data_IF_213370523165
#
_entry.id   IF_213370523165
#
_cell.length_a   1.000
_cell.length_b   1.000
_cell.length_c   1.000
_cell.angle_alpha   90.00
_cell.angle_beta   90.00
_cell.angle_gamma   90.00
#
_symmetry.space_group_name_H-M   'P 1'
#
loop_
_entity.id
_entity.type
_entity.pdbx_description
1 polymer ?
#
# COMPACT_ATOMS: atom_id res chain seq x y z
N UNK A 1 -20.17 -10.41 -14.37
CA UNK A 1 -19.77 -11.07 -13.06
C UNK A 1 -19.28 -10.25 -12.19
N UNK A 2 -17.97 -10.15 -12.25
CA UNK A 2 -16.72 -9.06 -11.39
C UNK A 2 -17.45 -8.23 -10.63
N UNK A 3 -18.17 -7.60 -11.56
CA UNK A 3 -18.74 -6.25 -11.18
C UNK A 3 -20.05 -6.07 -9.79
N UNK A 4 -20.93 -7.38 -10.57
CA UNK A 4 -21.94 -7.85 -9.59
C UNK A 4 -21.22 -8.67 -8.43
N UNK A 5 -20.08 -9.15 -8.21
CA UNK A 5 -19.72 -9.89 -6.91
C UNK A 5 -18.99 -8.82 -6.04
N UNK A 6 -18.20 -7.79 -6.76
CA UNK A 6 -18.13 -6.85 -6.05
C UNK A 6 -18.90 -6.13 -5.39
N UNK A 7 -20.17 -5.46 -6.05
CA UNK A 7 -21.77 -4.50 -5.62
C UNK A 7 -21.87 -5.97 -4.67
N UNK A 8 -22.12 -6.90 -4.54
CA UNK A 8 -22.88 -8.31 -3.38
C UNK A 8 -21.98 -8.07 -2.53
N UNK A 9 -20.88 -8.38 -2.77
CA UNK A 9 -19.37 -7.90 -1.46
C UNK A 9 -20.01 -6.83 -0.56
N UNK A 10 -19.87 -5.89 -1.17
CA UNK A 10 -20.35 -4.40 -0.46
C UNK A 10 -21.42 -3.99 0.22
N UNK A 11 -22.07 -4.73 -0.50
CA UNK A 11 -23.64 -5.15 0.64
C UNK A 11 -23.77 -5.94 1.20
N UNK A 12 -23.49 -7.60 1.42
CA UNK A 12 -23.54 -8.70 2.46
C UNK A 12 -22.55 -8.03 3.49
N UNK A 13 -21.20 -7.62 3.11
CA UNK A 13 -20.28 -6.98 4.30
C UNK A 13 -20.44 -5.82 4.95
N UNK A 14 -20.69 -4.73 4.50
CA UNK A 14 -20.61 -3.66 5.17
C UNK A 14 -21.94 -3.03 5.20
N UNK A 15 -23.26 -3.39 3.88
CA UNK A 15 -24.48 -2.62 4.52
C UNK A 15 -25.31 -3.21 5.74
N UNK A 16 -25.45 -4.72 5.00
CA UNK A 16 -25.83 -5.60 5.95
C UNK A 16 -25.43 -5.87 7.64
N UNK A 17 -24.78 -6.49 7.38
CA UNK A 17 -23.99 -6.94 8.19
C UNK A 17 -22.99 -6.32 9.25
N UNK A 18 -22.59 -5.23 8.96
CA UNK A 18 -21.89 -4.43 9.61
C UNK A 18 -22.40 -3.50 10.51
N UNK A 19 -23.62 -3.01 10.27
CA UNK A 19 -24.70 -2.19 11.31
C UNK A 19 -24.84 -2.95 12.46
N UNK A 20 -25.26 -4.46 11.96
CA UNK A 20 -26.08 -5.82 13.03
C UNK A 20 -24.96 -5.72 14.16
N UNK A 21 -23.33 -5.30 14.08
CA UNK A 21 -22.44 -5.41 14.71
C UNK A 21 -22.19 -3.77 15.85
N UNK A 22 -22.92 -3.48 15.42
CA UNK A 22 -23.15 -1.96 16.17
C UNK A 22 -23.69 -2.49 18.13
N UNK A 23 -22.24 -2.45 18.82
CA UNK A 23 -22.56 -2.57 20.20
C UNK A 23 -23.76 -1.24 20.80
N UNK A 24 -24.91 -1.86 21.29
CA UNK A 24 -25.75 -1.56 21.73
C UNK A 24 -25.63 -0.39 22.87
N UNK A 25 -24.49 -0.50 23.70
CA UNK A 25 -24.42 0.25 24.81
C UNK A 25 -23.25 1.60 24.57
N UNK A 26 -22.69 1.36 23.23
CA UNK A 26 -21.95 2.47 22.85
C UNK A 26 -22.04 3.32 21.25
N UNK A 27 -23.29 2.58 20.66
CA UNK A 27 -23.79 2.72 19.80
C UNK A 27 -22.11 2.86 18.79
N UNK A 28 -21.31 2.14 18.56
CA UNK A 28 -20.23 2.03 17.89
C UNK A 28 -19.99 0.86 17.49
N UNK A 29 -19.03 0.20 16.72
CA UNK A 29 -18.55 -0.81 15.66
C UNK A 29 -17.27 -1.10 16.63
N UNK A 30 -16.92 -2.26 17.24
CA UNK A 30 -15.68 -2.66 17.71
C UNK A 30 -15.20 -3.77 17.32
N UNK A 31 -13.57 -3.78 17.02
CA UNK A 31 -13.10 -4.92 16.30
C UNK A 31 -12.02 -5.24 17.53
N UNK A 32 -11.83 -6.66 16.97
CA UNK A 32 -10.54 -7.46 17.80
C UNK A 32 -9.16 -7.23 16.96
N UNK A 33 -8.12 -6.77 17.46
CA UNK A 33 -6.80 -6.50 16.97
C UNK A 33 -5.94 -7.41 17.43
N UNK A 34 -5.12 -8.38 16.15
CA UNK A 34 -4.07 -9.83 16.97
C UNK A 34 -3.12 -9.11 16.20
N UNK A 35 -2.24 -9.50 17.46
CA UNK A 35 -0.71 -9.07 17.06
C UNK A 35 0.43 -10.31 16.32
N UNK A 36 -0.43 -11.49 16.40
CA UNK A 36 0.55 -12.78 16.27
C UNK A 36 -0.08 -13.30 15.35
N UNK A 37 -0.80 -12.47 13.85
CA UNK A 37 -1.28 -13.76 13.12
C UNK A 37 -0.74 -13.12 11.57
N UNK A 38 -0.02 -12.28 11.13
CA UNK A 38 0.21 -12.03 10.38
C UNK A 38 1.64 -12.07 9.79
N UNK A 39 1.92 -13.25 9.09
CA UNK A 39 3.85 -13.37 8.89
C UNK A 39 4.72 -12.28 8.74
N UNK A 40 3.71 -11.07 8.19
CA UNK A 40 4.87 -9.71 7.82
C UNK A 40 4.69 -9.13 9.51
N UNK A 41 4.61 -9.63 11.03
CA UNK A 41 4.28 -8.45 11.93
C UNK A 41 3.02 -7.26 11.78
N UNK A 42 2.57 -7.41 10.78
CA UNK A 42 1.58 -6.39 10.73
C UNK A 42 -0.21 -6.95 11.73
N UNK A 43 -0.76 -5.98 12.02
CA UNK A 43 -1.92 -6.22 12.93
C UNK A 43 -2.98 -7.01 12.06
N UNK A 44 -3.64 -7.79 12.25
CA UNK A 44 -4.63 -8.07 11.47
C UNK A 44 -6.18 -7.78 12.94
N UNK A 45 -7.66 -7.84 12.14
CA UNK A 45 -8.58 -7.46 12.60
C UNK A 45 -9.72 -8.25 12.28
N UNK A 46 -10.50 -8.57 13.35
CA UNK A 46 -11.51 -9.71 12.97
C UNK A 46 -12.46 -8.96 13.91
N UNK A 47 -14.09 -9.67 13.37
CA UNK A 47 -15.16 -9.21 14.36
C UNK A 47 -15.34 -8.21 14.51
N UNK A 48 -15.75 -7.47 13.68
CA UNK A 48 -15.59 -7.52 12.26
C UNK A 48 -14.23 -6.62 11.64
N UNK A 49 -13.62 -7.37 10.43
CA UNK A 49 -12.32 -6.76 10.18
C UNK A 49 -12.68 -5.47 9.77
N UNK A 50 -12.22 -4.71 10.28
CA UNK A 50 -12.19 -3.52 9.67
C UNK A 50 -10.65 -2.28 9.02
N UNK A 51 -9.98 -3.42 8.98
CA UNK A 51 -8.85 -3.12 8.11
C UNK A 51 -8.93 -3.19 6.36
N UNK A 52 -10.23 -3.69 5.69
CA UNK A 52 -10.14 -3.94 4.81
C UNK A 52 -11.85 -3.23 4.44
N UNK A 53 -12.30 -2.08 5.10
CA UNK A 53 -12.86 -1.15 4.34
C UNK A 53 -12.45 -1.07 2.94
N UNK A 54 -13.42 -0.71 1.87
CA UNK A 54 -12.92 -0.57 0.70
C UNK A 54 -12.84 1.20 0.03
N UNK A 55 -11.84 1.18 -0.44
CA UNK A 55 -11.34 2.47 -0.40
C UNK A 55 -11.15 2.88 -2.21
N UNK A 56 -11.07 1.82 -2.79
CA UNK A 56 -10.56 1.76 -4.57
C UNK A 56 -11.87 2.81 -5.73
N UNK A 57 -13.10 1.89 -5.28
CA UNK A 57 -13.68 2.51 -5.88
C UNK A 57 -14.81 3.73 -5.33
N UNK A 58 -15.91 4.47 -6.09
CA UNK A 58 -16.39 5.06 -5.44
C UNK A 58 -17.54 4.63 -4.51
N UNK A 59 -17.87 3.86 -4.93
CA UNK A 59 -18.98 2.45 -4.25
C UNK A 59 -18.44 2.31 -3.07
N UNK A 60 -17.19 1.69 -2.93
CA UNK A 60 -16.80 1.84 -1.67
C UNK A 60 -16.12 2.80 -0.90
N UNK A 61 -15.77 3.82 -1.36
CA UNK A 61 -15.45 5.35 -0.26
C UNK A 61 -16.70 5.73 -0.02
N UNK A 62 -17.82 5.52 -0.31
CA UNK A 62 -19.32 5.80 0.16
C UNK A 62 -19.37 5.07 1.46
N UNK A 63 -18.90 3.69 1.76
CA UNK A 63 -18.69 2.88 2.78
C UNK A 63 -18.01 3.70 3.88
N UNK A 64 -17.12 4.42 3.78
CA UNK A 64 -16.05 4.86 4.66
C UNK A 64 -16.99 6.17 5.42
N UNK A 65 -18.07 6.61 4.20
CA UNK A 65 -18.71 8.12 5.28
C UNK A 65 -19.88 7.68 6.25
N UNK A 66 -20.03 6.61 6.11
CA UNK A 66 -20.62 6.10 7.46
C UNK A 66 -20.19 5.92 8.50
N UNK A 67 -18.51 5.95 8.66
CA UNK A 67 -17.71 5.74 9.99
C UNK A 67 -18.25 7.55 10.57
N UNK A 68 -18.73 7.71 11.11
CA UNK A 68 -18.71 9.42 12.06
C UNK A 68 -17.86 9.62 12.98
N UNK A 69 -17.71 10.81 13.78
CA UNK A 69 -17.15 11.17 14.75
C UNK A 69 -18.39 11.51 15.68
N UNK A 70 -18.75 11.20 17.14
CA UNK A 70 -19.46 11.82 17.61
C UNK A 70 -19.41 13.63 18.21
N UNK A 71 -20.63 14.18 18.35
CA UNK A 71 -20.46 15.61 17.99
C UNK A 71 -19.47 15.64 19.26
N UNK A 72 -18.84 17.43 19.22
CA UNK A 72 -17.41 17.58 20.14
C UNK A 72 -16.23 16.25 19.64
N UNK A 73 -16.09 15.71 18.59
CA UNK A 73 -15.03 14.83 18.00
C UNK A 73 -15.07 14.96 16.81
N UNK A 74 -13.75 14.82 16.50
CA UNK A 74 -13.21 14.97 14.73
C UNK A 74 -12.54 13.31 14.67
N UNK A 75 -12.49 12.78 13.61
CA UNK A 75 -11.86 11.70 12.82
C UNK A 75 -10.49 12.16 13.06
N UNK A 76 -9.28 11.49 13.38
CA UNK A 76 -8.08 11.69 13.18
C UNK A 76 -7.52 10.28 12.26
N UNK A 77 -6.75 10.75 11.11
CA UNK A 77 -5.75 9.60 10.45
C UNK A 77 -4.44 10.42 10.18
N UNK A 78 -3.78 9.38 10.78
CA UNK A 78 -2.13 9.80 11.09
C UNK A 78 -1.68 8.25 10.47
N UNK A 79 -0.90 8.29 9.07
CA UNK A 79 -0.01 7.29 8.58
C UNK A 79 1.21 7.41 8.58
N UNK A 80 2.59 6.80 8.77
CA UNK A 80 3.94 6.64 8.54
C UNK A 80 4.32 6.94 7.21
N UNK A 81 5.12 8.29 6.77
CA UNK A 81 5.11 8.48 5.52
C UNK A 81 6.54 7.54 4.93
N UNK A 82 5.96 6.22 4.02
CA UNK A 82 6.72 5.36 3.57
C UNK A 82 7.53 4.80 4.21
N UNK A 83 6.93 4.23 5.36
CA UNK A 83 7.72 3.41 6.81
C UNK A 83 8.74 2.03 6.67
N UNK A 84 7.86 1.32 5.38
CA UNK A 84 8.88 -0.06 5.08
C UNK A 84 10.13 0.55 4.30
N UNK A 85 10.19 1.91 3.59
CA UNK A 85 11.55 1.54 2.87
C UNK A 85 12.28 2.34 3.68
N UNK A 86 11.41 3.63 4.51
CA UNK A 86 12.58 3.79 5.43
C UNK A 86 12.96 3.21 6.24
N UNK A 87 12.67 1.56 6.95
CA UNK A 87 13.34 0.63 7.42
C UNK A 87 14.09 -0.17 6.70
N UNK A 88 13.50 -0.43 5.41
CA UNK A 88 14.50 -0.92 4.25
C UNK A 88 15.88 -0.14 4.37
N UNK A 89 15.47 0.97 4.40
CA UNK A 89 16.98 2.27 4.02
C UNK A 89 17.75 1.68 5.18
N UNK A 90 17.33 1.56 6.47
CA UNK A 90 17.91 1.68 7.91
C UNK A 90 18.66 0.03 7.76
N UNK A 91 17.97 -0.83 7.40
CA UNK A 91 18.54 -1.99 7.50
C UNK A 91 19.23 -2.67 6.56
N UNK A 92 19.61 -2.29 5.31
CA UNK A 92 20.30 -2.53 3.97
C UNK A 92 21.12 -1.81 4.39
N UNK A 93 21.83 -0.78 4.84
CA UNK A 93 22.66 0.71 4.79
C UNK A 93 22.93 0.69 3.50
N UNK A 94 22.08 0.98 2.98
CA UNK A 94 22.04 1.79 1.51
C UNK A 94 21.84 3.03 1.11
N UNK A 95 22.79 3.78 0.89
CA UNK A 95 23.72 4.89 0.94
C UNK A 95 22.84 5.75 0.17
N UNK A 96 22.56 5.29 -0.80
CA UNK A 96 21.25 5.99 -2.39
C UNK A 96 19.62 6.11 -1.69
N UNK A 97 19.63 5.37 -1.04
CA UNK A 97 18.08 5.31 -0.65
C UNK A 97 17.91 6.42 0.76
N UNK A 98 18.80 6.03 1.56
CA UNK A 98 18.59 7.25 2.98
C UNK A 98 19.39 8.03 2.56
N UNK A 99 20.01 8.60 1.41
CA UNK A 99 20.59 10.40 1.18
C UNK A 99 18.79 10.50 0.35
N UNK A 100 17.94 9.51 -0.23
CA UNK A 100 16.31 10.30 -0.82
C UNK A 100 15.72 10.38 0.18
N UNK A 101 15.75 9.71 1.60
CA UNK A 101 14.90 10.02 2.65
C UNK A 101 15.30 11.20 3.21
N UNK A 102 16.85 11.74 3.41
CA UNK A 102 17.00 12.58 4.32
C UNK A 102 17.04 13.71 3.51
N UNK A 103 16.98 14.05 2.28
CA UNK A 103 16.42 15.15 1.17
C UNK A 103 15.30 15.23 1.27
N UNK A 104 14.59 14.74 1.90
CA UNK A 104 12.54 14.55 1.94
C UNK A 104 12.21 14.53 0.39
N UNK A 105 13.29 13.32 -0.40
CA UNK A 105 12.90 13.41 -1.45
C UNK A 105 11.67 12.28 -1.63
N UNK A 106 10.85 12.31 -3.07
CA UNK A 106 10.07 11.26 -3.13
C UNK A 106 10.59 10.49 -3.87
N UNK A 107 11.09 9.08 -2.95
CA UNK A 107 11.45 8.24 -3.95
C UNK A 107 11.32 7.20 -4.49
N UNK A 108 9.45 7.49 -4.72
CA UNK A 108 8.66 6.95 -5.97
C UNK A 108 8.66 7.64 -7.36
N UNK A 109 9.13 8.87 -7.34
CA UNK A 109 9.37 9.67 -8.17
C UNK A 109 10.60 9.38 -8.53
N UNK A 110 11.57 9.23 -7.65
CA UNK A 110 13.18 8.94 -8.04
C UNK A 110 13.62 7.50 -9.12
N UNK A 111 12.49 6.92 -8.28
CA UNK A 111 12.38 5.38 -8.97
C UNK A 111 11.85 5.54 -10.17
N UNK A 112 10.97 6.14 -10.33
CA UNK A 112 10.21 6.49 -11.60
C UNK A 112 11.40 7.21 -12.77
N UNK A 113 12.13 7.78 -12.49
CA UNK A 113 13.02 8.31 -13.37
C UNK A 113 14.29 7.69 -13.77
N UNK A 114 14.94 6.85 -12.80
CA UNK A 114 14.83 5.57 -13.23
C UNK A 114 14.77 5.22 -13.94
N UNK A 115 13.56 4.40 -13.55
CA UNK A 115 13.22 3.07 -14.23
C UNK A 115 12.68 3.75 -15.84
N UNK A 116 12.26 4.71 -16.04
CA UNK A 116 11.33 5.27 -17.34
C UNK A 116 12.90 5.48 -17.74
N UNK A 117 13.63 6.04 -17.52
CA UNK A 117 15.08 6.98 -18.01
C UNK A 117 14.11 8.43 -18.28
N UNK A 118 13.62 9.30 -17.86
CA UNK A 118 12.88 10.17 -17.52
C UNK A 118 13.37 11.48 -16.76
N UNK A 119 13.28 12.59 -16.78
CA UNK A 119 13.92 13.85 -15.54
C UNK A 119 12.70 13.69 -15.01
N UNK A 120 13.19 14.06 -13.47
CA UNK A 120 12.36 13.73 -12.50
C UNK A 120 11.10 14.72 -12.07
N UNK A 121 11.49 15.87 -13.16
CA UNK A 121 10.58 16.81 -13.07
C UNK A 121 9.18 16.27 -14.40
N UNK A 122 9.59 15.23 -15.16
CA UNK A 122 8.70 14.77 -16.51
C UNK A 122 8.40 13.77 -15.86
N UNK A 123 8.42 12.94 -14.73
CA UNK A 123 7.20 11.82 -14.22
C UNK A 123 5.91 11.90 -13.92
N UNK A 124 5.30 10.87 -15.19
CA UNK A 124 3.52 10.95 -14.75
C UNK A 124 3.15 10.68 -13.16
N UNK A 125 1.73 10.97 -13.10
CA UNK A 125 1.54 10.26 -11.81
C UNK A 125 1.25 8.68 -12.56
N UNK A 126 0.89 8.13 -13.60
CA UNK A 126 1.15 6.33 -13.77
C UNK A 126 2.85 6.03 -13.48
N UNK A 127 3.70 6.68 -14.06
CA UNK A 127 4.79 6.83 -14.03
C UNK A 127 5.37 6.07 -12.29
N UNK A 128 4.84 7.23 -12.07
CA UNK A 128 5.19 7.23 -10.20
C UNK A 128 3.88 6.12 -9.75
N UNK A 129 2.95 5.77 -9.91
CA UNK A 129 2.04 5.15 -9.66
C UNK A 129 2.88 3.10 -10.01
N UNK A 130 3.36 3.35 -11.01
CA UNK A 130 4.22 2.10 -11.39
C UNK A 130 5.76 1.78 -10.33
N UNK A 131 6.21 3.30 -10.29
CA UNK A 131 7.19 2.76 -9.69
C UNK A 131 7.27 2.68 -7.69
N UNK A 132 6.01 3.12 -7.33
CA UNK A 132 5.43 2.69 -6.06
C UNK A 132 5.48 0.84 -6.05
N UNK A 133 4.60 0.27 -7.11
CA UNK A 133 4.52 -0.92 -6.61
C UNK A 133 6.18 -1.62 -7.27
N UNK A 134 6.62 -0.74 -8.20
CA UNK A 134 7.83 -1.48 -8.16
C UNK A 134 8.79 -1.89 -6.84
N UNK A 135 8.91 -0.72 -5.62
CA UNK A 135 9.45 -0.21 -5.01
C UNK A 135 8.90 -1.62 -3.95
N UNK A 136 7.54 -1.13 -3.37
CA UNK A 136 7.27 -2.18 -2.80
C UNK A 136 7.16 -4.04 -3.51
N UNK A 137 6.93 -4.49 -4.18
CA UNK A 137 7.27 -5.48 -4.64
C UNK A 137 8.59 -6.13 -4.80
N UNK A 138 9.49 -5.26 -5.21
CA UNK A 138 10.71 -5.63 -4.72
C UNK A 138 11.11 -6.08 -3.55
N UNK A 139 10.90 -5.31 -2.43
CA UNK A 139 11.59 -4.89 -1.03
C UNK A 139 10.86 -6.27 -0.27
N UNK A 140 9.82 -6.56 -0.82
CA UNK A 140 8.88 -7.96 -0.54
C UNK A 140 9.17 -9.21 -1.70
N UNK A 141 10.27 -9.58 -1.77
CA UNK A 141 10.66 -10.29 -2.56
C UNK A 141 9.53 -10.45 -3.96
N UNK A 142 8.72 -10.03 -4.87
CA UNK A 142 8.56 -9.69 -6.58
C UNK A 142 9.35 -10.47 -6.86
N UNK A 143 9.13 -11.56 -7.69
CA UNK A 143 9.89 -11.89 -8.92
C UNK A 143 9.49 -10.64 -10.31
N UNK A 144 10.65 -10.79 -11.52
CA UNK A 144 10.51 -9.89 -12.61
C UNK A 144 8.79 -10.21 -13.16
N UNK A 145 8.54 -11.99 -13.05
CA UNK A 145 7.08 -12.47 -13.29
C UNK A 145 6.17 -11.83 -13.10
N UNK A 146 6.02 -11.61 -11.83
CA UNK A 146 5.05 -11.20 -10.47
C UNK A 146 5.12 -9.63 -11.03
N UNK A 147 6.27 -8.90 -11.25
CA UNK A 147 5.88 -7.54 -11.85
C UNK A 147 5.29 -6.94 -12.94
N UNK A 148 5.95 -8.15 -14.38
CA UNK A 148 5.22 -8.12 -15.66
C UNK A 148 3.83 -8.15 -15.16
N UNK A 149 3.27 -8.89 -14.88
CA UNK A 149 1.88 -9.17 -14.34
C UNK A 149 0.94 -7.95 -13.87
N UNK A 150 1.54 -7.03 -13.02
CA UNK A 150 1.35 -6.52 -12.27
C UNK A 150 1.06 -4.87 -12.60
N UNK A 151 2.24 -4.83 -13.69
CA UNK A 151 1.97 -3.70 -14.28
C UNK A 151 1.89 -4.08 -15.73
N UNK A 152 1.50 -4.74 -16.56
CA UNK A 152 1.10 -5.73 -17.78
C UNK A 152 1.57 -4.87 -18.52
N UNK A 153 3.29 -5.23 -18.35
CA UNK A 153 4.28 -5.24 -19.22
C UNK A 153 4.67 -6.83 -19.74
N UNK A 154 5.88 -6.61 -20.44
CA UNK A 154 6.76 -7.79 -20.88
C UNK A 154 7.65 -8.49 -19.76
N UNK A 155 8.33 -9.16 -20.04
CA UNK A 155 8.65 -9.74 -18.82
C UNK A 155 10.43 -9.33 -19.07
N UNK A 156 10.90 -9.18 -19.98
CA UNK A 156 12.11 -8.83 -19.84
C UNK A 156 12.03 -7.23 -19.81
N UNK A 157 10.92 -6.37 -19.62
CA UNK A 157 10.83 -5.36 -19.80
C UNK A 157 11.00 -4.73 -17.89
N UNK A 158 10.09 -5.72 -17.29
CA UNK A 158 9.97 -6.48 -16.09
C UNK A 158 11.75 -6.53 -15.75
N UNK A 159 12.65 -7.68 -16.08
CA UNK A 159 13.33 -7.99 -15.80
C UNK A 159 14.49 -6.74 -15.55
N UNK A 160 14.45 -6.08 -16.99
CA UNK A 160 15.30 -4.43 -16.73
C UNK A 160 15.21 -3.63 -15.42
N UNK A 161 13.85 -3.28 -15.17
CA UNK A 161 13.34 -2.87 -14.06
C UNK A 161 14.34 -3.04 -12.87
N UNK A 162 13.98 -4.42 -12.88
CA UNK A 162 14.23 -5.54 -11.74
C UNK A 162 15.94 -4.80 -11.25
N UNK A 163 16.95 -4.68 -12.44
CA UNK A 163 17.99 -4.66 -12.73
C UNK A 163 18.39 -2.99 -12.43
N UNK A 164 17.62 -2.23 -12.97
CA UNK A 164 18.38 -0.70 -12.45
C UNK A 164 17.80 -0.76 -11.00
N UNK A 165 16.56 -0.99 -10.75
CA UNK A 165 16.68 -0.84 -9.09
C UNK A 165 17.29 -1.47 -8.18
N UNK A 166 17.93 -3.08 -8.43
CA UNK A 166 19.27 -3.32 -7.48
C UNK A 166 20.08 -2.65 -8.01
N UNK A 167 20.62 -1.73 -9.15
CA UNK A 167 21.30 -1.39 -9.53
C UNK A 167 21.99 0.22 -8.87
N UNK A 168 20.59 0.85 -8.70
CA UNK A 168 20.47 1.98 -7.98
C UNK A 168 20.54 1.65 -6.21
N UNK A 169 20.53 0.65 -5.83
CA UNK A 169 20.24 0.68 -4.31
C UNK A 169 20.68 -0.45 -4.04
N UNK A 170 22.32 -1.12 -4.79
CA UNK A 170 22.75 -2.09 -4.50
C UNK A 170 22.54 -3.03 -2.85
N UNK A 171 22.50 -1.67 -1.92
CA UNK A 171 22.57 -2.66 -0.14
C UNK A 171 21.44 -3.14 0.08
N UNK A 172 20.21 -3.02 -0.62
CA UNK A 172 18.33 -3.21 -0.87
C UNK A 172 18.99 -5.03 -1.39
N UNK A 173 19.92 -5.00 -2.49
CA UNK A 173 19.88 -6.13 -3.17
C UNK A 173 21.09 -7.28 -2.13
N UNK A 174 22.21 -6.77 -1.83
CA UNK A 174 22.86 -7.17 -0.64
C UNK A 174 22.28 -7.86 0.10
N UNK A 175 21.05 -7.08 0.91
CA UNK A 175 20.37 -6.96 1.98
C UNK A 175 19.74 -8.22 1.89
N UNK A 176 18.55 -8.79 0.53
CA UNK A 176 17.94 -9.88 1.00
C UNK A 176 18.19 -10.61 0.46
#
# INVERSE_FOLDING_TARGET
ILEYRGLAKLRSTYTEKLPEQIDARTGRVHTSYHQAVAVTGRLSSSDPNLQNIPIRTPEGRRIRQAFVAPEGFVLLSADYSQIELRIMAHLSGDEGLARAFAEDGDIHRATAAEVFEVAPEQVTGDQRRAAKAINFGLIYGMSAFGLARQLGIERSAAQDYVARYFGRYPGVRDYM
#
